data_IF_463372032733
#
_entry.id   IF_463372032733
#
_cell.length_a   1.000
_cell.length_b   1.000
_cell.length_c   1.000
_cell.angle_alpha   90.00
_cell.angle_beta   90.00
_cell.angle_gamma   90.00
#
_symmetry.space_group_name_H-M   'P 1'
#
loop_
_entity.id
_entity.type
_entity.pdbx_description
1 polymer ?
#
# COMPACT_ATOMS: atom_id res chain seq x y z
N UNK A 1 6.51 14.32 3.48
CA UNK A 1 7.81 15.27 3.71
C UNK A 1 8.65 14.01 4.32
N UNK A 2 10.15 14.20 3.93
CA UNK A 2 11.07 13.23 4.72
C UNK A 2 11.06 13.87 6.45
N UNK A 3 11.37 13.04 7.27
CA UNK A 3 11.04 13.43 8.64
C UNK A 3 9.99 13.81 9.60
N UNK A 4 8.47 12.95 8.72
CA UNK A 4 7.67 13.00 9.09
C UNK A 4 7.51 12.05 9.96
N UNK A 5 6.97 12.55 11.13
CA UNK A 5 6.92 11.33 12.25
C UNK A 5 6.09 10.31 11.50
N UNK A 6 4.72 10.75 11.04
CA UNK A 6 3.85 9.67 10.19
C UNK A 6 4.81 9.16 9.06
N UNK A 7 5.34 9.01 8.36
CA UNK A 7 6.29 8.39 7.37
C UNK A 7 6.44 7.29 7.97
N UNK A 8 7.07 7.45 9.31
CA UNK A 8 8.35 6.32 9.82
C UNK A 8 8.20 5.66 10.84
N UNK A 9 6.48 5.70 11.42
CA UNK A 9 5.52 4.96 12.22
C UNK A 9 5.41 3.82 12.30
N UNK A 10 4.84 2.98 12.38
CA UNK A 10 4.36 1.29 12.15
C UNK A 10 2.63 1.83 12.64
N UNK A 11 1.99 1.47 11.91
CA UNK A 11 -0.02 1.53 11.79
C UNK A 11 -0.37 0.53 12.46
N UNK A 12 -1.58 1.43 12.88
CA UNK A 12 -2.10 0.25 13.81
C UNK A 12 -3.21 -0.75 12.70
N UNK A 13 -3.52 -1.59 13.68
CA UNK A 13 -4.69 -2.30 12.55
C UNK A 13 -5.75 -2.08 12.82
N UNK A 14 -6.84 -2.16 12.15
CA UNK A 14 -8.16 -1.71 11.96
C UNK A 14 -9.03 -2.87 12.61
N UNK A 15 -9.72 -2.85 13.79
CA UNK A 15 -10.35 -4.16 14.29
C UNK A 15 -12.01 -4.23 13.87
N UNK A 16 -12.35 -2.92 13.42
CA UNK A 16 -13.28 -3.12 12.89
C UNK A 16 -13.54 -1.91 11.83
N UNK A 17 -14.68 -2.03 10.99
CA UNK A 17 -15.21 -0.83 9.72
C UNK A 17 -16.09 -0.31 10.51
N UNK A 18 -15.60 1.63 10.19
CA UNK A 18 -16.41 2.24 10.46
C UNK A 18 -16.91 3.33 9.51
N UNK A 19 -17.70 4.19 9.27
CA UNK A 19 -18.44 5.16 8.25
C UNK A 19 -16.85 5.97 7.79
N UNK A 20 -16.11 6.02 9.14
CA UNK A 20 -14.73 7.33 8.71
C UNK A 20 -13.80 6.49 7.74
N UNK A 21 -13.78 4.99 7.77
CA UNK A 21 -12.80 4.94 7.27
C UNK A 21 -13.53 3.91 5.76
N UNK A 22 -14.45 3.95 6.16
CA UNK A 22 -15.04 4.35 4.84
C UNK A 22 -14.51 4.87 3.47
N UNK A 23 -15.38 6.23 4.40
CA UNK A 23 -14.77 7.85 3.70
C UNK A 23 -13.42 7.69 3.58
N UNK A 24 -12.57 7.62 4.40
CA UNK A 24 -10.67 7.44 4.47
C UNK A 24 -10.22 7.01 3.06
N UNK A 25 -11.06 5.65 2.69
CA UNK A 25 -10.69 4.68 2.15
C UNK A 25 -10.89 5.45 0.60
N UNK A 26 -12.10 6.07 0.37
CA UNK A 26 -12.68 6.45 -0.72
C UNK A 26 -11.70 8.15 -0.64
N UNK A 27 -11.26 8.31 -0.38
CA UNK A 27 -9.99 9.42 -0.27
C UNK A 27 -9.08 9.46 -0.87
N UNK A 28 -8.48 8.33 -0.14
CA UNK A 28 -7.15 7.68 -0.57
C UNK A 28 -7.21 6.76 -2.30
N UNK A 29 -8.25 6.68 -2.61
CA UNK A 29 -8.76 6.08 -4.30
C UNK A 29 -8.51 7.22 -5.13
N UNK A 30 -9.39 8.05 -4.49
CA UNK A 30 -9.24 9.57 -5.00
C UNK A 30 -7.91 10.77 -5.53
N UNK A 31 -7.36 10.22 -4.30
CA UNK A 31 -5.79 11.10 -4.17
C UNK A 31 -4.79 10.37 -5.05
N UNK A 32 -4.72 8.47 -4.86
CA UNK A 32 -4.47 7.99 -5.48
C UNK A 32 -4.04 8.33 -7.27
N UNK A 33 -5.57 8.43 -7.72
CA UNK A 33 -5.45 8.24 -8.98
C UNK A 33 -5.47 10.07 -9.65
N UNK A 34 -5.75 10.94 -8.97
CA UNK A 34 -5.60 12.39 -8.88
C UNK A 34 -3.69 12.47 -9.49
N UNK A 35 -3.15 12.07 -8.45
CA UNK A 35 -1.74 11.71 -8.70
C UNK A 35 -1.40 10.56 -9.77
N UNK A 36 -2.09 9.86 -10.12
CA UNK A 36 -1.73 8.87 -11.22
C UNK A 36 -0.84 8.01 -10.77
N UNK A 37 -0.98 7.32 -9.31
CA UNK A 37 -0.26 6.43 -8.92
C UNK A 37 -1.12 4.59 -9.13
N UNK A 38 -0.03 4.28 -8.54
CA UNK A 38 -0.68 2.84 -8.87
C UNK A 38 -0.84 2.36 -7.05
N UNK A 39 -0.47 2.83 -6.64
CA UNK A 39 -0.89 2.49 -5.05
C UNK A 39 -0.75 3.60 -4.32
N UNK A 40 -1.34 3.46 -2.73
CA UNK A 40 -1.15 4.70 -2.01
C UNK A 40 -1.45 4.19 -0.75
N UNK A 41 -0.89 4.44 0.39
CA UNK A 41 -0.90 3.73 1.83
C UNK A 41 -1.56 4.59 2.76
N UNK A 42 -2.20 4.21 3.90
CA UNK A 42 -2.87 5.56 4.55
C UNK A 42 -2.28 6.46 5.32
N UNK A 43 0.01 6.01 6.33
CA UNK A 43 0.52 7.05 6.82
C UNK A 43 0.74 8.43 5.61
N UNK A 44 0.68 7.95 3.80
CA UNK A 44 0.43 9.13 3.05
C UNK A 44 -0.31 10.18 3.30
N UNK A 45 -1.24 9.88 3.57
CA UNK A 45 -2.56 11.17 3.92
C UNK A 45 -2.48 11.40 5.27
N UNK A 46 -1.27 10.93 6.36
CA UNK A 46 -1.79 11.06 7.72
C UNK A 46 -2.06 10.55 8.40
N UNK A 47 -2.80 8.95 8.19
CA UNK A 47 -3.40 8.45 8.72
C UNK A 47 -2.54 7.07 9.25
N UNK A 48 -2.21 7.09 10.40
CA UNK A 48 -1.67 5.77 10.88
C UNK A 48 -2.40 4.97 11.08
N UNK A 49 -3.24 4.09 9.80
CA UNK A 49 -3.66 2.69 10.13
C UNK A 49 -3.45 1.66 8.88
N UNK A 50 -3.21 0.34 8.97
CA UNK A 50 -3.01 0.14 8.17
C UNK A 50 -4.02 -0.58 6.62
N UNK A 51 -4.07 0.34 5.93
CA UNK A 51 -4.54 0.55 5.06
C UNK A 51 -4.22 0.76 3.74
N UNK A 52 -4.06 -0.01 2.35
CA UNK A 52 -3.56 0.56 1.34
C UNK A 52 -4.48 0.05 0.34
N UNK A 53 -4.62 1.04 -0.35
CA UNK A 53 -5.16 0.73 -1.75
C UNK A 53 -4.06 0.91 -3.29
N UNK A 54 -4.64 0.11 -4.08
CA UNK A 54 -3.95 -0.56 -5.52
C UNK A 54 -4.62 -0.58 -6.22
N UNK A 55 -4.42 0.57 -7.65
CA UNK A 55 -4.93 -0.20 -8.77
C UNK A 55 -3.24 0.10 -10.05
N UNK A 56 -3.63 -1.27 -10.57
CA UNK A 56 -2.59 -1.43 -11.61
C UNK A 56 -3.02 -1.66 -13.02
N UNK A 57 -4.37 -1.45 -13.30
CA UNK A 57 -5.12 -1.17 -14.48
C UNK A 57 -6.39 -1.96 -14.38
N UNK A 58 -6.37 -3.15 -13.48
CA UNK A 58 -7.50 -3.80 -13.37
C UNK A 58 -8.94 -3.86 -12.51
N UNK A 59 -8.54 -2.56 -11.97
CA UNK A 59 -9.76 -2.20 -10.50
C UNK A 59 -9.12 -1.98 -9.47
N UNK A 60 -9.66 -1.34 -8.91
CA UNK A 60 -9.69 -0.68 -7.04
C UNK A 60 -9.23 -2.01 -6.21
N UNK A 61 -7.97 -2.28 -5.34
CA UNK A 61 -7.86 -3.03 -4.68
C UNK A 61 -7.52 -2.87 -3.32
N UNK A 62 -8.33 -2.55 -2.14
CA UNK A 62 -8.45 -2.44 -1.20
C UNK A 62 -7.72 -3.33 -0.35
N UNK A 63 -6.68 -3.16 0.64
CA UNK A 63 -6.39 -4.29 1.39
C UNK A 63 -6.16 -3.65 3.19
N UNK A 64 -6.64 -4.01 3.80
CA UNK A 64 -7.38 -3.61 5.32
C UNK A 64 -6.09 -4.75 6.18
N UNK A 65 -5.06 -4.40 6.88
CA UNK A 65 -4.22 -5.08 7.16
C UNK A 65 -3.55 -6.27 6.79
N UNK A 66 -2.85 -5.58 5.71
CA UNK A 66 -2.53 -6.43 4.77
C UNK A 66 -0.90 -7.32 5.79
N UNK A 67 -0.91 -8.49 5.07
CA UNK A 67 0.12 -9.39 5.52
C UNK A 67 0.90 -9.98 4.19
N UNK A 68 2.35 -10.18 4.03
CA UNK A 68 2.90 -11.03 2.94
C UNK A 68 2.55 -12.60 3.64
N UNK A 69 2.36 -13.10 2.45
CA UNK A 69 2.49 -14.77 3.04
C UNK A 69 4.14 -15.39 2.22
N UNK A 70 4.02 -15.03 1.06
CA UNK A 70 4.75 -15.90 0.58
C UNK A 70 5.31 -14.98 -0.68
N UNK A 71 6.70 -14.78 -0.93
CA UNK A 71 7.57 -14.41 -2.19
C UNK A 71 8.42 -15.58 -2.71
N UNK A 72 8.38 -14.54 -3.81
CA UNK A 72 9.52 -15.81 -5.12
C UNK A 72 10.05 -14.83 -6.04
N UNK A 73 11.41 -15.28 -6.71
CA UNK A 73 11.81 -14.45 -7.94
C UNK A 73 12.25 -13.47 -7.39
N UNK A 74 12.38 -12.13 -8.27
CA UNK A 74 13.24 -10.71 -8.07
C UNK A 74 12.85 -10.10 -9.31
N UNK A 75 12.42 -8.92 -9.07
CA UNK A 75 12.68 -7.84 -10.16
C UNK A 75 13.17 -6.45 -9.92
N UNK A 76 13.68 -5.62 -10.89
CA UNK A 76 14.45 -4.75 -10.32
C UNK A 76 13.74 -3.74 -11.65
N UNK A 77 13.41 -2.56 -10.90
CA UNK A 77 12.89 -1.10 -11.51
C UNK A 77 13.05 0.04 -9.98
N UNK A 78 12.64 1.02 -11.08
CA UNK A 78 12.50 2.35 -10.69
C UNK A 78 10.82 2.47 -9.93
N UNK A 79 11.23 3.01 -8.76
CA UNK A 79 10.32 3.16 -7.99
C UNK A 79 10.08 4.86 -7.21
N UNK A 80 8.69 5.33 -6.69
CA UNK A 80 8.81 6.43 -6.63
C UNK A 80 7.61 6.76 -5.31
N UNK A 81 7.92 7.54 -4.51
CA UNK A 81 6.95 7.57 -3.35
C UNK A 81 5.90 9.08 -3.41
N UNK A 82 4.77 8.71 -3.48
CA UNK A 82 4.07 9.85 -3.64
C UNK A 82 4.31 11.35 -2.45
N UNK A 83 4.71 10.61 -1.04
CA UNK A 83 4.92 11.15 -0.15
C UNK A 83 6.89 12.20 0.23
N UNK A 84 7.17 11.99 -1.10
CA UNK A 84 8.48 12.11 -1.49
C UNK A 84 8.58 12.55 -2.94
N UNK A 85 8.03 13.34 -3.17
CA UNK A 85 8.25 14.21 -5.10
C UNK A 85 9.81 13.98 -5.17
N UNK A 86 9.73 13.63 -6.57
CA UNK A 86 11.62 13.58 -7.12
C UNK A 86 11.83 12.79 -6.67
N UNK A 87 12.03 12.26 -5.51
CA UNK A 87 12.50 11.17 -5.08
C UNK A 87 12.25 9.75 -5.89
N UNK A 88 13.33 9.37 -6.70
CA UNK A 88 13.23 7.91 -7.34
C UNK A 88 14.13 7.02 -7.67
N UNK A 89 14.44 5.84 -7.80
CA UNK A 89 15.22 5.07 -7.37
C UNK A 89 15.04 3.37 -7.83
N UNK A 90 16.64 2.93 -8.17
CA UNK A 90 16.20 1.21 -8.48
C UNK A 90 15.95 0.56 -6.99
N UNK A 91 15.04 -0.24 -7.35
CA UNK A 91 14.31 -1.35 -5.69
C UNK A 91 14.10 -2.86 -6.38
N UNK A 92 14.86 -3.60 -5.80
CA UNK A 92 14.44 -5.25 -6.22
C UNK A 92 13.74 -5.52 -4.77
N UNK A 93 12.61 -5.77 -5.88
CA UNK A 93 11.51 -6.38 -4.94
C UNK A 93 11.11 -8.06 -5.53
N UNK A 94 10.48 -9.03 -4.88
CA UNK A 94 10.24 -10.07 -5.15
C UNK A 94 9.35 -9.90 -6.49
N UNK A 95 9.34 -10.74 -7.38
CA UNK A 95 8.88 -11.22 -8.74
C UNK A 95 7.07 -11.33 -8.36
N UNK A 96 6.62 -12.53 -7.90
CA UNK A 96 5.77 -12.97 -7.29
C UNK A 96 5.63 -12.51 -5.52
N UNK A 97 4.53 -12.44 -4.68
CA UNK A 97 4.19 -11.99 -3.92
C UNK A 97 2.23 -12.24 -3.60
N UNK A 98 2.31 -13.01 -2.51
CA UNK A 98 1.06 -13.45 -2.15
C UNK A 98 0.82 -12.57 -0.55
N UNK A 99 -0.25 -12.17 -0.42
CA UNK A 99 -1.05 -11.26 0.59
C UNK A 99 -2.04 -11.90 1.43
N UNK A 100 -2.28 -11.66 2.54
CA UNK A 100 -3.62 -12.23 3.06
C UNK A 100 -4.15 -10.34 3.74
N UNK A 101 -5.53 -10.34 3.61
CA UNK A 101 -5.72 -8.74 3.83
C UNK A 101 -7.47 -9.09 4.65
N UNK A 102 -7.56 -7.86 4.90
CA UNK A 102 -9.41 -7.64 4.72
C UNK A 102 -10.03 -6.98 3.91
N UNK A 103 -11.38 -7.13 3.43
CA UNK A 103 -11.55 -6.24 2.62
C UNK A 103 -12.70 -5.28 2.98
N UNK A 104 -13.66 -4.14 2.80
CA UNK A 104 -14.32 -3.23 2.72
C UNK A 104 -15.50 -3.66 4.26
N UNK A 105 -15.57 -4.76 3.96
CA UNK A 105 -16.81 -6.06 5.08
C UNK A 105 -15.62 -6.53 5.88
N UNK A 106 -14.56 -6.30 6.30
CA UNK A 106 -13.76 -7.06 7.16
C UNK A 106 -13.47 -8.64 7.07
N UNK A 107 -13.85 -9.12 5.68
CA UNK A 107 -13.57 -10.68 5.49
C UNK A 107 -12.58 -10.42 5.00
N UNK A 108 -11.99 -11.47 5.56
CA UNK A 108 -10.46 -12.27 4.81
C UNK A 108 -9.77 -12.81 3.57
N UNK A 109 -9.38 -12.35 2.92
CA UNK A 109 -8.90 -12.89 1.53
C UNK A 109 -7.57 -13.42 1.51
N UNK A 110 -7.18 -14.01 0.31
CA UNK A 110 -5.65 -13.93 -0.16
C UNK A 110 -5.56 -13.30 -1.32
N UNK A 111 -4.74 -12.78 -1.71
CA UNK A 111 -4.17 -12.68 -3.25
C UNK A 111 -3.08 -12.53 -3.70
N UNK A 112 -2.92 -13.55 -4.90
CA UNK A 112 -1.73 -13.49 -5.77
C UNK A 112 -1.21 -12.43 -6.82
N UNK A 113 -0.04 -11.63 -6.51
CA UNK A 113 0.47 -10.76 -7.86
C UNK A 113 2.27 -10.96 -8.06
N UNK A 114 2.05 -10.36 -9.72
CA UNK A 114 3.32 -10.81 -10.10
C UNK A 114 3.60 -9.08 -10.46
N UNK A 115 4.94 -9.17 -10.98
CA UNK A 115 5.42 -7.72 -11.31
C UNK A 115 5.20 -6.73 -10.89
N UNK A 116 4.33 -5.55 -11.93
CA UNK A 116 3.80 -4.33 -10.79
C UNK A 116 3.05 -4.80 -9.88
N UNK A 117 1.95 -5.70 -9.57
CA UNK A 117 1.23 -6.18 -8.17
C UNK A 117 1.97 -6.42 -7.37
N UNK A 118 2.93 -7.45 -7.66
CA UNK A 118 3.59 -7.67 -6.72
C UNK A 118 4.95 -6.77 -6.28
N UNK A 119 5.29 -5.77 -6.89
CA UNK A 119 6.33 -4.84 -6.30
C UNK A 119 5.09 -3.75 -5.73
N UNK A 120 3.91 -3.50 -5.87
CA UNK A 120 2.81 -2.60 -5.19
C UNK A 120 2.43 -2.69 -3.91
N UNK A 121 2.53 -4.35 -3.62
CA UNK A 121 2.17 -4.99 -2.47
C UNK A 121 3.14 -4.66 -1.83
N UNK A 122 4.47 -4.82 -1.77
CA UNK A 122 5.70 -4.90 -1.19
C UNK A 122 6.06 -3.23 -0.75
N UNK A 123 5.50 -2.37 -1.69
CA UNK A 123 6.33 -0.76 -1.26
C UNK A 123 4.93 -0.15 -0.58
N UNK A 124 3.43 -0.99 -0.61
CA UNK A 124 2.95 -0.10 0.51
C UNK A 124 2.67 -0.57 1.43
N UNK A 125 2.92 -2.08 1.63
CA UNK A 125 3.22 -2.51 2.85
C UNK A 125 4.52 -1.79 3.66
N UNK A 126 5.27 -1.81 2.93
CA UNK A 126 6.38 -1.07 3.79
C UNK A 126 6.24 0.03 4.10
N UNK A 127 5.56 1.17 3.44
CA UNK A 127 4.92 2.74 4.01
C UNK A 127 3.94 1.97 5.33
N UNK A 128 3.42 0.99 5.51
CA UNK A 128 2.75 0.70 6.98
C UNK A 128 3.38 0.66 8.00
N UNK A 129 4.59 -0.05 7.55
CA UNK A 129 5.60 -0.44 8.38
C UNK A 129 6.65 0.71 8.52
N UNK A 130 6.28 1.76 8.45
CA UNK A 130 7.34 2.71 8.24
C UNK A 130 8.80 2.58 7.98
N UNK A 131 8.83 1.69 6.73
CA UNK A 131 9.62 1.45 5.95
C UNK A 131 9.39 2.48 4.62
N UNK A 132 9.70 3.87 4.18
CA UNK A 132 9.76 4.73 3.11
C UNK A 132 11.30 4.62 2.52
N UNK A 133 11.37 4.74 1.35
CA UNK A 133 12.56 4.39 0.09
C UNK A 133 13.55 5.79 0.13
#
# INVERSE_FOLDING_TARGET
VLGDDVLTKHCKEITKMSIRTKILIEDMLDTMYEAMGVGLAAPQVGVLKRIVVIDVGEGPIILINPEILETSGEQTGEEGCLSVPGKCGQVTRPNYVKVRALDEDMNEFEMEGEGLLARAFCHEIDHLDGKCM
#
